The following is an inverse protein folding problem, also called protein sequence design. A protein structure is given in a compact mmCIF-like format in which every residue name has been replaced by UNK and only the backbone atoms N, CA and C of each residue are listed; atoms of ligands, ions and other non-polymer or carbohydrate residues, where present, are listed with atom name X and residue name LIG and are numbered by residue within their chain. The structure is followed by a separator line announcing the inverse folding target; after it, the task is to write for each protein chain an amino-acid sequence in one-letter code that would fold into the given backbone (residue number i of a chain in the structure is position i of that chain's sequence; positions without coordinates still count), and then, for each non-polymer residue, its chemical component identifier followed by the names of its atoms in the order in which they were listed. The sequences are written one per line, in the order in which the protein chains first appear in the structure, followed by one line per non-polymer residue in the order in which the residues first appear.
data_IF_763602931347
#
_entry.id   IF_763602931347
#
_cell.length_a   1.000
_cell.length_b   1.000
_cell.length_c   1.000
_cell.angle_alpha   90.00
_cell.angle_beta   90.00
_cell.angle_gamma   90.00
#
_symmetry.space_group_name_H-M   'P 1'
#
loop_
_entity.id
_entity.type
_entity.pdbx_description
1 polymer ?
#
# COMPACT_ATOMS: atom_id res chain seq x y z
N UNK A 1 -51.18 -10.71 -5.47
CA UNK A 1 -50.03 -10.16 -4.65
C UNK A 1 -48.80 -10.72 -5.23
N UNK A 2 -48.44 -11.11 -5.96
CA UNK A 2 -47.38 -12.08 -5.82
C UNK A 2 -45.40 -11.17 -5.59
N UNK A 3 -44.77 -10.88 -4.93
CA UNK A 3 -43.62 -11.40 -4.29
C UNK A 3 -42.91 -10.43 -5.49
N UNK A 4 -42.30 -9.30 -5.26
CA UNK A 4 -41.03 -8.20 -6.08
C UNK A 4 -40.44 -7.60 -5.08
N UNK A 5 -39.83 -8.90 -4.22
CA UNK A 5 -38.72 -8.71 -2.93
C UNK A 5 -37.52 -9.29 -3.13
N UNK A 6 -37.18 -10.12 -4.43
CA UNK A 6 -36.03 -10.96 -4.08
C UNK A 6 -34.56 -10.86 -5.14
N UNK A 7 -34.93 -9.61 -5.93
CA UNK A 7 -33.43 -9.51 -6.84
C UNK A 7 -32.77 -8.19 -6.31
N UNK A 8 -33.55 -7.57 -5.49
CA UNK A 8 -31.91 -6.14 -5.44
C UNK A 8 -30.80 -6.54 -4.16
N UNK A 9 -31.43 -7.92 -3.24
CA UNK A 9 -30.39 -8.09 -2.55
C UNK A 9 -29.36 -8.98 -3.14
N UNK A 10 -29.41 -10.04 -4.20
CA UNK A 10 -28.45 -11.01 -4.89
C UNK A 10 -27.34 -9.96 -5.58
N UNK A 11 -27.93 -8.53 -6.10
CA UNK A 11 -27.03 -7.94 -6.95
C UNK A 11 -26.04 -6.96 -5.89
N UNK A 12 -26.44 -6.90 -4.99
CA UNK A 12 -25.62 -6.10 -3.82
C UNK A 12 -24.43 -7.08 -3.34
N UNK A 13 -25.02 -8.34 -2.93
CA UNK A 13 -23.85 -9.42 -2.47
C UNK A 13 -22.96 -9.59 -3.51
N UNK A 14 -23.05 -9.83 -4.85
CA UNK A 14 -22.09 -9.63 -6.19
C UNK A 14 -20.83 -8.71 -6.09
N UNK A 15 -21.07 -7.09 -5.95
CA UNK A 15 -20.35 -6.23 -6.31
C UNK A 15 -19.66 -6.12 -5.10
N UNK A 16 -19.77 -7.22 -3.54
CA UNK A 16 -18.88 -6.68 -2.71
C UNK A 16 -17.74 -7.81 -3.10
N UNK A 17 -18.02 -9.19 -3.87
CA UNK A 17 -17.27 -10.14 -4.07
C UNK A 17 -16.30 -9.71 -5.04
N UNK A 18 -16.76 -9.26 -5.96
CA UNK A 18 -15.82 -8.08 -6.96
C UNK A 18 -14.75 -7.51 -6.46
N UNK A 19 -14.78 -7.17 -5.32
CA UNK A 19 -13.71 -5.71 -5.05
C UNK A 19 -12.60 -6.67 -4.33
N UNK A 20 -13.40 -7.74 -2.96
CA UNK A 20 -11.93 -8.35 -3.02
C UNK A 20 -11.15 -9.10 -3.21
N UNK A 21 -11.57 -9.53 -4.76
CA UNK A 21 -11.09 -10.28 -5.72
C UNK A 21 -9.69 -9.67 -6.87
N UNK A 22 -10.45 -8.76 -7.07
CA UNK A 22 -9.80 -7.06 -7.57
C UNK A 22 -8.19 -6.94 -6.80
N UNK A 23 -8.43 -6.84 -5.47
CA UNK A 23 -7.76 -6.07 -4.52
C UNK A 23 -6.21 -7.10 -4.20
N UNK A 24 -7.21 -8.47 -3.91
CA UNK A 24 -6.66 -9.62 -3.79
C UNK A 24 -5.48 -9.70 -5.21
N UNK A 25 -5.33 -9.61 -6.67
CA UNK A 25 -5.00 -9.27 -7.91
C UNK A 25 -4.49 -8.01 -7.58
N UNK A 26 -4.62 -7.34 -6.80
CA UNK A 26 -3.64 -5.82 -6.69
C UNK A 26 -2.47 -5.60 -5.90
N UNK A 27 -2.26 -6.41 -5.11
CA UNK A 27 -0.82 -6.92 -4.70
C UNK A 27 0.02 -8.17 -5.35
N UNK A 28 0.70 -7.94 -6.06
CA UNK A 28 1.35 -9.12 -7.28
C UNK A 28 1.90 -10.20 -6.69
N UNK A 29 0.87 -11.64 -6.98
CA UNK A 29 1.50 -12.98 -6.26
C UNK A 29 3.05 -12.68 -7.07
N UNK A 30 4.01 -13.72 -5.90
CA UNK A 30 5.27 -14.13 -6.58
C UNK A 30 5.15 -15.30 -7.08
N UNK A 31 6.12 -16.33 -7.89
CA UNK A 31 6.05 -17.46 -8.38
C UNK A 31 5.67 -18.54 -7.44
N UNK A 32 5.59 -18.84 -6.04
CA UNK A 32 5.46 -20.11 -5.51
C UNK A 32 4.34 -18.94 -4.53
N UNK A 33 4.05 -18.38 -4.91
CA UNK A 33 2.65 -17.56 -4.07
C UNK A 33 1.33 -17.99 -4.84
N UNK A 34 0.47 -18.67 -3.29
CA UNK A 34 -0.69 -19.26 -3.62
C UNK A 34 -2.24 -17.70 -3.35
N UNK A 35 -1.59 -17.28 -2.44
CA UNK A 35 -2.51 -16.53 -1.30
C UNK A 35 -1.83 -15.46 -0.79
N UNK A 36 -2.79 -14.53 -0.35
CA UNK A 36 -2.27 -13.01 0.11
C UNK A 36 -1.52 -13.47 1.31
N UNK A 37 -0.58 -13.28 2.05
CA UNK A 37 0.29 -13.35 2.86
C UNK A 37 0.91 -11.92 3.39
N UNK A 38 0.98 -11.62 4.52
CA UNK A 38 2.23 -10.16 5.03
C UNK A 38 3.63 -10.56 4.80
N UNK A 39 4.08 -11.40 4.47
CA UNK A 39 5.18 -11.59 3.81
C UNK A 39 5.61 -11.05 2.33
N UNK A 40 4.70 -11.36 1.80
CA UNK A 40 3.90 -11.02 0.05
C UNK A 40 3.40 -9.28 0.16
N UNK A 41 2.92 -8.74 1.55
CA UNK A 41 2.51 -7.21 0.80
C UNK A 41 3.86 -6.73 1.30
N UNK A 42 4.49 -7.15 2.30
CA UNK A 42 6.16 -6.38 2.94
C UNK A 42 6.88 -6.33 1.41
N UNK A 43 7.04 -7.49 1.09
CA UNK A 43 7.97 -7.63 -0.32
C UNK A 43 7.71 -6.57 -1.50
N UNK A 44 6.42 -6.23 -1.51
CA UNK A 44 5.76 -5.83 -2.86
C UNK A 44 5.88 -4.22 -1.97
N UNK A 45 5.75 -3.96 -0.85
CA UNK A 45 5.67 -2.72 -0.30
C UNK A 45 6.89 -1.89 -0.16
N UNK A 46 8.33 -3.04 0.04
CA UNK A 46 9.70 -2.18 -0.25
C UNK A 46 9.90 -2.33 -1.94
N UNK A 47 9.38 -3.35 -2.68
CA UNK A 47 9.36 -2.64 -3.93
C UNK A 47 9.29 -2.00 -4.99
N UNK A 48 7.91 -1.70 -4.34
CA UNK A 48 6.90 -0.50 -4.56
C UNK A 48 7.54 0.85 -4.48
N UNK A 49 8.30 1.07 -3.52
CA UNK A 49 8.87 2.44 -2.67
C UNK A 49 10.24 2.24 -3.44
N UNK A 50 10.74 1.60 -3.37
CA UNK A 50 12.61 1.91 -4.23
C UNK A 50 12.85 2.82 -5.33
N UNK A 51 11.79 2.69 -6.21
CA UNK A 51 12.14 3.35 -7.23
C UNK A 51 11.81 4.78 -7.03
N UNK A 52 10.62 5.19 -6.00
CA UNK A 52 10.50 6.49 -5.74
C UNK A 52 11.67 7.00 -4.78
N UNK A 53 12.11 6.22 -3.50
CA UNK A 53 13.34 6.41 -2.98
C UNK A 53 14.93 6.87 -4.10
N UNK A 54 14.79 6.04 -4.95
CA UNK A 54 16.04 6.18 -6.06
C UNK A 54 16.18 7.57 -6.58
N UNK A 55 14.52 7.86 -6.83
CA UNK A 55 14.28 9.05 -7.69
C UNK A 55 14.49 10.60 -6.87
N UNK A 56 14.03 10.69 -5.80
CA UNK A 56 13.94 11.57 -4.57
C UNK A 56 15.63 11.68 -4.28
N UNK A 57 16.43 10.53 -4.28
CA UNK A 57 18.10 10.67 -4.11
C UNK A 57 18.60 11.66 -5.57
N UNK A 58 18.27 11.32 -6.53
CA UNK A 58 18.72 11.58 -7.83
C UNK A 58 18.07 13.27 -8.24
N UNK A 59 16.73 13.18 -7.94
CA UNK A 59 16.17 14.67 -8.01
C UNK A 59 16.49 15.19 -7.13
N UNK A 60 16.80 15.00 -5.80
CA UNK A 60 17.53 16.14 -4.77
C UNK A 60 18.95 16.48 -5.62
N UNK A 61 19.80 15.86 -6.02
CA UNK A 61 21.05 15.96 -6.72
C UNK A 61 21.23 17.34 -7.58
N UNK A 62 20.16 16.82 -8.62
CA UNK A 62 19.51 17.59 -9.90
C UNK A 62 18.54 16.61 -10.62
N UNK A 63 17.48 17.69 -10.68
CA UNK A 63 16.20 17.67 -11.08
C UNK A 63 16.11 16.79 -12.85
N UNK A 64 17.27 17.53 -13.05
CA UNK A 64 17.01 16.49 -14.75
C UNK A 64 17.65 15.20 -14.90
N UNK A 65 18.06 14.39 -13.70
CA UNK A 65 18.75 13.27 -13.61
C UNK A 65 17.34 12.43 -13.02
N UNK A 66 16.18 12.96 -13.15
CA UNK A 66 14.68 11.92 -12.60
C UNK A 66 13.59 12.37 -14.28
N UNK A 67 14.41 11.28 -15.15
CA UNK A 67 13.21 10.93 -16.32
C UNK A 67 11.63 10.83 -16.32
N UNK A 68 11.30 10.82 -17.35
CA UNK A 68 9.98 10.77 -17.19
C UNK A 68 9.15 8.91 -17.01
N UNK A 69 10.61 8.11 -17.82
CA UNK A 69 10.05 6.78 -17.28
C UNK A 69 10.21 6.65 -15.71
N UNK A 70 11.30 7.09 -15.07
CA UNK A 70 11.02 6.89 -13.59
C UNK A 70 10.25 7.26 -12.76
N UNK A 71 9.55 9.14 -13.14
CA UNK A 71 8.23 9.03 -12.54
C UNK A 71 7.68 7.97 -12.80
N UNK A 72 6.79 7.63 -13.91
CA UNK A 72 6.13 6.37 -14.02
C UNK A 72 6.69 5.16 -13.40
N UNK A 73 7.65 4.90 -13.65
CA UNK A 73 8.22 3.82 -12.54
C UNK A 73 7.83 4.03 -11.46
N UNK A 74 8.03 5.06 -10.64
CA UNK A 74 7.94 5.68 -8.83
C UNK A 74 6.69 5.70 -8.93
N UNK A 75 5.67 6.01 -9.67
CA UNK A 75 3.93 6.42 -9.84
C UNK A 75 3.19 4.66 -9.32
N UNK A 76 4.03 4.18 -10.37
CA UNK A 76 3.39 2.43 -11.09
C UNK A 76 3.73 1.44 -9.49
N UNK A 77 5.32 1.86 -8.82
CA UNK A 77 5.59 1.24 -7.94
C UNK A 77 4.37 1.64 -6.69
N UNK A 78 4.38 2.93 -6.40
CA UNK A 78 3.81 3.45 -5.14
C UNK A 78 2.54 2.94 -5.05
N UNK A 79 1.60 2.89 -6.33
CA UNK A 79 0.26 2.57 -6.46
C UNK A 79 0.51 0.76 -6.30
N UNK A 80 1.16 0.35 -6.57
CA UNK A 80 1.10 -1.41 -6.04
C UNK A 80 1.42 -1.61 -4.83
N UNK A 81 2.47 -0.50 -3.96
CA UNK A 81 2.77 -0.84 -2.33
C UNK A 81 1.59 -0.49 -1.85
N UNK A 82 0.52 0.72 -2.40
CA UNK A 82 -0.46 1.11 -1.74
C UNK A 82 -1.74 -0.06 -1.96
N UNK A 83 -1.80 -0.33 -3.23
CA UNK A 83 -2.59 -1.87 -3.17
C UNK A 83 -2.74 -2.85 -2.29
N UNK A 84 -1.04 -3.29 -2.48
CA UNK A 84 -1.05 -4.42 -0.96
C UNK A 84 -1.27 -4.00 0.36
N UNK A 85 -0.81 -2.69 0.68
CA UNK A 85 -1.59 -1.95 2.29
C UNK A 85 -2.98 -2.22 2.41
N UNK A 86 -3.59 -1.74 1.16
CA UNK A 86 -5.32 -1.83 1.06
C UNK A 86 -5.56 -3.52 1.49
N UNK A 87 -5.00 -4.61 0.20
CA UNK A 87 -5.01 -5.51 0.49
C UNK A 87 -5.11 -5.93 1.88
N UNK A 88 -3.68 -5.39 2.43
CA UNK A 88 -4.05 -6.11 3.91
C UNK A 88 -4.76 -5.64 4.96
N UNK A 89 -5.33 -4.39 4.61
CA UNK A 89 -6.67 -3.80 5.67
C UNK A 89 -8.28 -4.69 5.32
N UNK A 90 -8.09 -5.34 3.85
CA UNK A 90 -9.40 -6.04 3.95
C UNK A 90 -9.39 -7.47 4.02
N UNK A 91 -8.48 -7.83 4.05
CA UNK A 91 -7.90 -9.43 4.22
C UNK A 91 -7.43 -9.70 5.85
N UNK A 92 -8.63 -10.62 6.31
CA UNK A 92 -8.22 -10.71 7.51
C UNK A 92 -8.11 -12.33 8.22
N UNK A 93 -6.67 -12.74 7.74
CA UNK A 93 -6.45 -14.02 7.89
C UNK A 93 -5.06 -14.58 8.73
N UNK A 94 -4.87 -15.41 9.05
CA UNK A 94 -4.20 -15.75 9.95
C UNK A 94 -2.43 -15.55 9.69
N UNK A 95 -2.67 -15.50 8.26
CA UNK A 95 -1.36 -15.70 6.93
C UNK A 95 -1.17 -13.78 6.55
N UNK A 96 -1.76 -13.24 7.27
CA UNK A 96 -1.66 -11.83 7.00
C UNK A 96 -0.96 -11.12 8.89
N UNK A 97 -1.24 -12.29 9.61
CA UNK A 97 -0.68 -11.69 11.00
C UNK A 97 1.02 -11.81 11.14
N UNK A 98 1.51 -10.96 11.38
CA UNK A 98 3.06 -11.00 11.68
C UNK A 98 3.58 -12.15 12.75
N UNK A 99 4.35 -12.56 12.55
CA UNK A 99 4.50 -14.08 13.82
C UNK A 99 4.33 -13.84 15.13
N UNK A 100 5.16 -12.67 15.74
CA UNK A 100 4.46 -12.66 17.11
C UNK A 100 3.11 -12.53 17.16
N UNK A 101 1.85 -12.42 16.67
CA UNK A 101 1.06 -12.11 16.50
C UNK A 101 0.30 -13.50 16.30
N UNK A 102 0.81 -14.25 15.95
CA UNK A 102 0.40 -15.59 15.91
C UNK A 102 -0.04 -16.78 16.79
N UNK A 103 0.53 -16.75 18.24
CA UNK A 103 0.52 -17.01 19.50
C UNK A 103 -0.48 -16.10 20.18
N UNK A 104 -1.02 -14.86 20.08
CA UNK A 104 -1.80 -14.07 20.65
C UNK A 104 -3.75 -14.57 21.03
N UNK A 105 -4.69 -14.78 21.59
CA UNK A 105 -5.55 -14.94 21.72
C UNK A 105 -6.00 -13.99 22.64
N UNK A 106 -8.03 -13.85 22.39
CA UNK A 106 -8.39 -12.81 22.90
C UNK A 106 -8.14 -11.92 22.45
N UNK A 107 -8.70 -10.78 24.15
CA UNK A 107 -8.06 -9.29 24.15
C UNK A 107 -6.59 -8.84 23.56
N UNK A 108 -5.98 -9.73 23.98
CA UNK A 108 -4.39 -9.60 23.32
C UNK A 108 -4.24 -9.28 21.87
N UNK A 109 -4.89 -10.49 20.91
CA UNK A 109 -5.04 -10.38 19.71
C UNK A 109 -5.69 -9.14 19.02
N UNK A 110 -6.98 -8.92 19.69
CA UNK A 110 -7.81 -7.80 19.55
C UNK A 110 -7.24 -7.00 19.37
N UNK A 111 -6.40 -6.37 20.54
CA UNK A 111 -5.20 -5.07 20.63
C UNK A 111 -4.45 -4.92 19.64
N UNK A 112 -3.63 -5.99 19.44
CA UNK A 112 -3.19 -6.16 18.49
C UNK A 112 -3.44 -5.58 16.90
N UNK A 113 -4.43 -6.50 16.50
CA UNK A 113 -4.79 -6.04 15.21
C UNK A 113 -5.72 -4.68 15.36
N UNK A 114 -6.04 -4.12 16.38
CA UNK A 114 -6.55 -2.24 16.36
C UNK A 114 -5.25 -1.83 15.28
N UNK A 115 -4.08 -1.97 16.42
CA UNK A 115 -2.96 -1.32 16.02
C UNK A 115 -2.18 -1.16 14.96
N UNK A 116 -2.23 -2.78 14.42
CA UNK A 116 -1.94 -3.34 12.62
C UNK A 116 -2.60 -3.03 12.07
N UNK A 117 -4.21 -2.42 12.08
CA UNK A 117 -4.95 -2.15 11.04
C UNK A 117 -4.70 -0.69 10.89
N UNK A 118 -4.22 0.22 12.47
CA UNK A 118 -4.15 1.53 12.25
C UNK A 118 -2.93 2.17 11.51
N UNK A 119 -1.85 1.35 11.72
CA UNK A 119 -0.65 1.26 11.02
C UNK A 119 -0.61 1.31 9.29
N UNK A 120 -1.96 0.21 9.04
CA UNK A 120 -1.89 -0.35 7.26
C UNK A 120 -2.50 1.05 7.18
N UNK A 121 -3.59 1.43 7.61
CA UNK A 121 -4.71 2.62 6.80
C UNK A 121 -3.35 4.00 7.04
N UNK A 122 -2.51 4.36 8.05
CA UNK A 122 -1.06 5.58 8.11
C UNK A 122 -0.45 5.17 6.86
N UNK A 123 -0.26 4.01 6.52
CA UNK A 123 0.85 3.40 5.13
C UNK A 123 -0.47 3.52 3.73
N UNK A 124 -1.42 3.89 3.96
CA UNK A 124 -2.31 4.14 2.42
C UNK A 124 -1.92 5.20 2.22
N UNK A 125 -2.57 6.17 3.39
CA UNK A 125 -2.11 7.92 3.08
C UNK A 125 -1.38 8.16 3.37
N UNK A 126 -0.14 7.67 3.70
CA UNK A 126 1.59 8.17 3.35
C UNK A 126 1.73 7.90 1.73
N UNK A 127 1.62 6.60 1.61
CA UNK A 127 1.79 5.95 0.21
C UNK A 127 0.52 6.67 -1.23
N UNK A 128 -0.33 7.03 -0.85
CA UNK A 128 -1.08 8.17 -1.67
C UNK A 128 0.05 9.07 -1.99
N UNK A 129 -0.39 9.73 -0.68
CA UNK A 129 0.40 10.88 -0.87
C UNK A 129 1.71 11.57 -1.62
N UNK A 130 2.49 10.10 -1.13
CA UNK A 130 3.81 10.02 -1.74
C UNK A 130 3.82 10.12 -3.17
N UNK A 131 2.32 9.43 -3.67
CA UNK A 131 2.20 8.75 -4.81
C UNK A 131 2.02 10.28 -5.83
N UNK A 132 0.71 11.16 -5.07
CA UNK A 132 0.34 11.80 -5.79
C UNK A 132 1.54 13.34 -5.56
N UNK A 133 2.32 13.39 -4.62
CA UNK A 133 3.57 14.71 -4.98
C UNK A 133 4.29 13.45 -6.28
N UNK A 134 4.92 12.29 -6.36
CA UNK A 134 5.47 12.25 -7.97
C UNK A 134 4.96 12.51 -9.13
N UNK A 135 3.23 12.89 -9.15
CA UNK A 135 2.49 12.95 -9.95
C UNK A 135 2.63 14.52 -10.66
N UNK A 136 2.39 15.43 -9.37
CA UNK A 136 2.67 16.79 -9.48
C UNK A 136 3.96 17.30 -10.00
N UNK A 137 5.01 16.40 -9.65
CA UNK A 137 6.59 16.58 -10.21
C UNK A 137 6.66 16.44 -11.72
N UNK A 138 5.94 15.64 -12.14
CA UNK A 138 5.76 14.79 -13.68
C UNK A 138 5.20 15.77 -14.19
N UNK A 139 4.46 16.53 -13.19
CA UNK A 139 3.95 17.75 -14.98
C UNK A 139 4.70 18.96 -14.78
N UNK A 140 5.80 19.17 -13.99
CA UNK A 140 6.76 20.18 -14.15
C UNK A 140 7.50 20.27 -15.12
N UNK A 141 7.87 21.60 -15.73
CA UNK A 141 9.48 21.46 -16.33
C UNK A 141 10.63 20.94 -15.48
N UNK A 142 11.26 20.77 -16.00
CA UNK A 142 13.18 20.32 -15.36
C UNK A 142 13.03 20.99 -14.25
N UNK A 143 13.41 22.38 -14.64
CA UNK A 143 13.84 23.28 -13.60
C UNK A 143 12.65 23.81 -12.52
N UNK A 144 11.82 23.36 -12.34
CA UNK A 144 10.82 23.58 -11.48
C UNK A 144 9.95 22.62 -10.64
N UNK A 145 10.65 21.22 -10.65
CA UNK A 145 10.86 19.83 -9.82
C UNK A 145 11.54 20.67 -8.57
N UNK A 146 10.92 19.60 -7.96
CA UNK A 146 11.20 19.72 -6.52
C UNK A 146 11.00 18.42 -5.32
N UNK A 147 12.31 17.87 -4.95
CA UNK A 147 11.87 16.44 -4.97
C UNK A 147 11.68 16.37 -2.84
N UNK A 148 11.91 18.05 -2.26
CA UNK A 148 11.71 18.32 -0.84
C UNK A 148 10.48 18.00 -0.38
N UNK A 149 9.45 17.62 -0.54
CA UNK A 149 8.22 17.28 -0.26
C UNK A 149 7.88 15.54 -0.17
N UNK A 150 8.11 14.94 -1.36
CA UNK A 150 8.43 13.63 -1.55
C UNK A 150 9.60 13.18 -0.38
N UNK A 151 10.73 13.54 -0.25
CA UNK A 151 11.96 13.30 0.36
C UNK A 151 11.09 13.19 2.03
N UNK A 152 10.12 14.19 2.51
CA UNK A 152 9.72 14.71 3.47
C UNK A 152 8.50 12.94 3.56
N UNK A 153 7.85 13.02 3.09
CA UNK A 153 6.80 11.76 3.07
C UNK A 153 7.88 10.62 3.14
N UNK A 154 8.84 9.92 2.05
CA UNK A 154 9.44 9.07 2.30
C UNK A 154 10.18 8.84 4.07
N UNK A 155 10.88 9.85 4.57
CA UNK A 155 11.39 10.09 5.93
C UNK A 155 9.95 9.59 6.70
N UNK A 156 8.80 10.22 6.95
CA UNK A 156 7.60 9.89 7.78
C UNK A 156 7.17 8.43 7.45
N UNK A 157 7.34 7.87 5.88
CA UNK A 157 6.95 6.26 5.50
C UNK A 157 8.09 5.15 6.46
N UNK A 158 9.27 5.98 6.42
CA UNK A 158 10.44 5.21 6.82
C UNK A 158 10.60 5.03 8.26
N UNK A 159 10.29 5.97 9.20
CA UNK A 159 9.66 6.43 10.71
C UNK A 159 8.68 5.05 11.19
N UNK A 160 7.33 5.02 10.14
CA UNK A 160 6.45 4.34 10.28
C UNK A 160 6.88 2.51 10.30
N UNK A 161 7.47 2.51 9.23
CA UNK A 161 8.03 1.20 8.95
C UNK A 161 9.30 0.62 10.78
N UNK A 162 9.79 1.70 11.31
CA UNK A 162 10.54 1.70 12.35
C UNK A 162 9.62 1.09 13.35
N UNK A 163 8.30 2.43 13.58
CA UNK A 163 7.34 1.83 14.59
C UNK A 163 6.17 0.57 14.51
N UNK A 164 6.17 0.28 13.46
CA UNK A 164 5.76 -0.90 13.14
C UNK A 164 6.76 -2.28 13.24
N UNK A 165 8.03 -2.01 12.90
CA UNK A 165 9.03 -3.04 13.83
C UNK A 165 8.89 -2.79 14.91
N UNK A 166 9.06 -1.91 16.04
CA UNK A 166 9.04 -2.17 17.23
C UNK A 166 7.43 -2.58 17.81
N UNK A 167 6.71 -2.66 16.90
CA UNK A 167 4.94 -2.86 17.32
C UNK A 167 5.10 -4.31 17.09
N UNK A 168 5.17 -5.00 15.62
CA UNK A 168 4.55 -6.38 15.52
C UNK A 168 6.26 -7.15 15.40
#
# INVERSE_FOLDING_TARGET
MKRLVSISLLALIFSVLSLAAALADACPLGPRETELSLARVMRNFGRGTMQASTSIQRGTRDAGDVTEAMFKASIDGLAMAQSCVEAALTVNTREMLPLKARDLSGAALDSYMVKYHALMREFAVILNDFRNEFIKQSELAVGQRDFGAAAALEKTMNEKVNEAHGLL
#
